data_IF_496428604182
#
_entry.id   IF_496428604182
#
_cell.length_a   1.000
_cell.length_b   1.000
_cell.length_c   1.000
_cell.angle_alpha   90.00
_cell.angle_beta   90.00
_cell.angle_gamma   90.00
#
_symmetry.space_group_name_H-M   'P 1'
#
loop_
_entity.id
_entity.type
_entity.pdbx_description
1 polymer ?
#
# COMPACT_ATOMS: atom_id res chain seq x y z
N UNK A 1 -0.83 27.56 13.32
CA UNK A 1 -1.53 26.64 13.00
C UNK A 1 -1.55 26.06 11.37
N UNK A 2 -1.94 27.27 11.15
CA UNK A 2 -2.16 27.63 9.17
C UNK A 2 -0.51 26.92 8.80
N UNK A 3 -0.16 27.86 9.39
CA UNK A 3 1.82 28.02 8.87
C UNK A 3 2.15 26.41 8.38
N UNK A 4 1.80 25.23 9.50
CA UNK A 4 2.21 23.98 9.35
C UNK A 4 1.30 23.36 8.72
N UNK A 5 0.37 23.44 8.39
CA UNK A 5 -0.88 23.21 7.57
C UNK A 5 -0.29 23.26 6.19
N UNK A 6 0.08 23.69 6.00
CA UNK A 6 0.46 25.45 4.75
C UNK A 6 2.07 24.29 4.17
N UNK A 7 2.50 24.17 5.18
CA UNK A 7 3.71 23.45 4.86
C UNK A 7 3.84 22.43 4.92
N UNK A 8 2.82 21.51 5.39
CA UNK A 8 2.51 19.81 4.72
C UNK A 8 1.67 20.01 3.87
N UNK A 9 1.32 20.40 3.11
CA UNK A 9 0.47 20.97 1.80
C UNK A 9 1.22 20.98 0.70
N UNK A 10 2.44 21.53 1.22
CA UNK A 10 3.51 22.05 0.08
C UNK A 10 4.32 20.80 0.02
N UNK A 11 4.81 20.11 1.35
CA UNK A 11 5.17 18.79 0.93
C UNK A 11 4.81 17.68 0.16
N UNK A 12 3.56 17.49 0.67
CA UNK A 12 2.98 16.37 -0.03
C UNK A 12 2.67 17.06 -2.01
N UNK A 13 1.99 17.97 -1.71
CA UNK A 13 2.54 18.60 -3.54
C UNK A 13 3.88 18.54 -4.27
N UNK A 14 4.51 18.79 -3.43
CA UNK A 14 5.88 19.09 -3.76
C UNK A 14 6.25 17.13 -4.19
N UNK A 15 6.19 16.52 -3.36
CA UNK A 15 6.43 14.62 -3.97
C UNK A 15 5.52 14.58 -4.87
N UNK A 16 4.19 15.09 -5.19
CA UNK A 16 3.09 14.33 -6.09
C UNK A 16 3.74 15.03 -7.81
N UNK A 17 4.12 16.28 -7.60
CA UNK A 17 4.74 16.97 -8.31
C UNK A 17 5.99 16.21 -8.77
N UNK A 18 7.18 15.68 -7.97
CA UNK A 18 8.21 14.81 -8.15
C UNK A 18 7.70 13.72 -9.06
N UNK A 19 6.87 12.77 -8.35
CA UNK A 19 6.38 11.57 -8.96
C UNK A 19 5.80 11.60 -10.05
N UNK A 20 5.07 12.70 -10.48
CA UNK A 20 4.13 13.02 -11.55
C UNK A 20 5.48 13.44 -12.69
N UNK A 21 6.63 14.39 -12.79
CA UNK A 21 7.62 14.91 -13.42
C UNK A 21 8.53 13.46 -13.44
N UNK A 22 8.87 12.26 -12.64
CA UNK A 22 9.44 10.90 -12.93
C UNK A 22 8.84 9.83 -13.33
N UNK A 23 7.18 9.62 -13.31
CA UNK A 23 6.54 8.78 -14.40
C UNK A 23 6.70 9.76 -15.57
N UNK A 24 6.51 10.62 -15.96
CA UNK A 24 6.38 11.59 -17.11
C UNK A 24 7.38 11.17 -18.08
N UNK A 25 8.61 11.87 -17.30
CA UNK A 25 9.78 11.48 -17.96
C UNK A 25 10.15 9.69 -18.43
N UNK A 26 9.72 8.68 -17.25
CA UNK A 26 9.96 7.51 -17.24
C UNK A 26 9.08 7.19 -18.66
N UNK A 27 7.83 7.47 -18.72
CA UNK A 27 6.84 7.10 -19.59
C UNK A 27 7.13 7.66 -20.92
N UNK A 28 7.76 8.50 -21.03
CA UNK A 28 8.41 9.49 -22.60
C UNK A 28 9.21 8.96 -23.16
N UNK A 29 10.24 8.77 -22.45
CA UNK A 29 11.59 7.47 -22.77
C UNK A 29 10.92 6.38 -23.60
N UNK A 30 10.47 5.78 -22.79
CA UNK A 30 10.06 4.38 -23.29
C UNK A 30 8.77 3.97 -23.76
N UNK A 31 8.03 5.38 -24.52
CA UNK A 31 6.83 5.46 -24.85
C UNK A 31 6.79 4.29 -26.49
N UNK A 32 7.43 4.44 -27.55
CA UNK A 32 7.17 3.52 -28.36
C UNK A 32 7.09 2.30 -28.20
N UNK A 33 8.31 1.64 -27.16
CA UNK A 33 7.96 0.26 -27.12
C UNK A 33 6.52 -0.22 -26.29
N UNK A 34 6.37 0.63 -25.07
CA UNK A 34 4.87 0.77 -24.59
C UNK A 34 4.37 0.54 -25.63
N UNK A 35 3.68 1.54 -26.20
CA UNK A 35 2.67 1.46 -27.50
C UNK A 35 2.79 0.36 -28.29
N UNK A 36 3.61 -0.39 -29.11
CA UNK A 36 3.96 -1.03 -29.38
C UNK A 36 3.85 -3.03 -28.71
N UNK A 37 3.88 -2.72 -27.80
CA UNK A 37 3.50 -4.40 -26.62
C UNK A 37 2.20 -3.85 -26.44
N UNK A 38 1.57 -3.31 -25.87
CA UNK A 38 -0.06 -2.69 -25.74
C UNK A 38 -0.70 -3.47 -26.91
N UNK A 39 -0.02 -3.09 -28.09
CA UNK A 39 -1.08 -3.27 -30.46
C UNK A 39 -0.62 -4.51 -30.17
N UNK A 40 0.51 -5.37 -29.94
CA UNK A 40 1.03 -6.37 -29.87
C UNK A 40 0.33 -7.68 -29.12
N UNK A 41 -0.42 -7.57 -28.34
CA UNK A 41 -0.82 -8.04 -27.39
C UNK A 41 -2.32 -8.46 -27.06
N UNK A 42 -2.82 -9.48 -27.62
CA UNK A 42 -4.66 -9.32 -27.74
C UNK A 42 -4.99 -9.33 -25.78
N UNK A 43 -6.30 -8.71 -25.63
CA UNK A 43 -6.46 -8.19 -24.02
C UNK A 43 -5.65 -6.82 -23.35
N UNK A 44 -4.82 -7.06 -23.88
CA UNK A 44 -4.06 -5.66 -22.69
C UNK A 44 -4.64 -4.79 -22.52
N UNK A 45 -5.28 -4.04 -23.72
CA UNK A 45 -5.86 -2.63 -23.41
C UNK A 45 -6.87 -2.52 -22.32
N UNK A 46 -7.63 -3.97 -22.20
CA UNK A 46 -8.80 -4.29 -21.13
C UNK A 46 -7.77 -3.77 -19.85
N UNK A 47 -6.95 -4.46 -19.66
CA UNK A 47 -6.10 -4.76 -18.35
C UNK A 47 -5.71 -3.51 -18.14
N UNK A 48 -5.10 -2.50 -18.88
CA UNK A 48 -4.61 -1.16 -19.38
C UNK A 48 -5.66 -0.58 -18.00
N UNK A 49 -6.88 -0.28 -19.34
CA UNK A 49 -8.00 0.25 -18.75
C UNK A 49 -8.15 -0.08 -17.28
N UNK A 50 -8.48 -1.26 -16.96
CA UNK A 50 -8.85 -1.37 -15.65
C UNK A 50 -7.75 -0.87 -14.29
N UNK A 51 -6.60 -1.27 -14.51
CA UNK A 51 -5.45 -0.34 -13.68
C UNK A 51 -5.55 0.89 -13.84
N UNK A 52 -6.08 2.04 -14.59
CA UNK A 52 -6.09 3.04 -15.15
C UNK A 52 -7.27 3.53 -13.80
N UNK A 53 -8.77 2.80 -14.29
CA UNK A 53 -9.69 2.66 -13.50
C UNK A 53 -9.55 2.61 -11.93
N UNK A 54 -8.59 1.65 -11.21
CA UNK A 54 -8.45 0.90 -10.32
C UNK A 54 -7.38 2.67 -9.84
N UNK A 55 -6.91 2.67 -10.13
CA UNK A 55 -5.54 4.08 -9.71
C UNK A 55 -6.47 5.49 -9.40
N UNK A 56 -7.62 5.71 -10.42
CA UNK A 56 -8.18 6.71 -10.29
C UNK A 56 -9.14 6.33 -8.87
N UNK A 57 -9.52 5.50 -8.94
CA UNK A 57 -10.80 5.29 -7.59
C UNK A 57 -9.81 4.78 -6.39
N UNK A 58 -8.47 4.72 -6.27
CA UNK A 58 -7.43 4.53 -4.87
C UNK A 58 -6.51 6.31 -4.99
N UNK A 59 -6.71 6.62 -6.05
CA UNK A 59 -6.81 8.40 -6.08
C UNK A 59 -7.67 9.37 -5.33
N UNK A 60 -9.03 9.16 -5.36
CA UNK A 60 -10.00 9.76 -5.12
C UNK A 60 -9.78 9.70 -4.02
N UNK A 61 -9.97 8.09 -3.16
CA UNK A 61 -10.05 7.85 -1.62
C UNK A 61 -8.56 8.07 -0.85
N UNK A 62 -7.80 8.38 -1.69
CA UNK A 62 -6.25 8.91 -0.43
C UNK A 62 -6.84 10.48 -0.97
N UNK A 63 -7.30 10.91 -1.31
CA UNK A 63 -7.63 12.51 -1.58
C UNK A 63 -9.55 13.08 -0.79
N UNK A 64 -9.56 12.10 -0.68
CA UNK A 64 -10.91 12.49 0.41
C UNK A 64 -10.39 11.88 1.85
N UNK A 65 -9.99 11.17 2.05
CA UNK A 65 -9.18 10.84 3.51
C UNK A 65 -8.11 12.55 4.10
N UNK A 66 -7.01 12.63 2.75
CA UNK A 66 -6.63 13.76 3.36
C UNK A 66 -7.37 15.13 3.38
N UNK A 67 -8.45 15.25 2.65
CA UNK A 67 -9.56 16.62 2.51
C UNK A 67 -10.02 16.69 4.03
N UNK A 68 -10.48 15.21 4.78
CA UNK A 68 -10.70 15.10 6.08
C UNK A 68 -9.52 15.52 6.99
N UNK A 69 -8.44 15.08 7.51
CA UNK A 69 -7.71 15.12 7.60
C UNK A 69 -7.07 16.75 7.90
N UNK A 70 -7.53 17.54 6.68
CA UNK A 70 -6.59 18.69 6.83
C UNK A 70 -7.71 19.45 7.55
N UNK A 71 -9.41 19.22 7.17
CA UNK A 71 -10.54 19.81 7.84
C UNK A 71 -10.53 19.55 9.55
N UNK A 72 -9.40 18.86 10.15
CA UNK A 72 -9.44 18.57 11.74
C UNK A 72 -9.00 19.91 12.21
N UNK A 73 -9.05 20.37 13.58
CA UNK A 73 -9.05 21.36 14.09
C UNK A 73 -7.31 21.11 14.15
N UNK A 74 -7.00 20.02 15.20
CA UNK A 74 -5.21 20.22 15.10
C UNK A 74 -5.31 18.79 14.17
N UNK A 75 -3.66 18.80 13.76
CA UNK A 75 -3.74 17.95 12.62
C UNK A 75 -2.14 17.38 12.95
N UNK A 76 -2.22 16.05 12.72
CA UNK A 76 -0.89 15.42 13.08
C UNK A 76 -0.89 14.15 12.21
N UNK A 77 0.66 14.21 11.64
CA UNK A 77 0.84 12.75 11.07
C UNK A 77 0.28 11.69 11.12
N UNK A 78 0.53 11.45 12.48
CA UNK A 78 0.01 9.63 13.21
C UNK A 78 -1.70 9.55 13.49
N UNK A 79 -2.43 10.81 12.29
CA UNK A 79 -3.82 10.53 12.74
C UNK A 79 -4.29 9.70 11.66
N UNK A 80 -5.33 8.92 11.94
CA UNK A 80 -5.69 7.81 11.08
C UNK A 80 -6.02 8.07 9.85
N UNK A 81 -7.03 8.92 9.53
CA UNK A 81 -7.09 10.01 8.23
C UNK A 81 -5.99 9.93 7.07
N UNK A 82 -4.76 10.77 8.05
CA UNK A 82 -3.65 11.21 7.37
C UNK A 82 -2.97 9.28 6.82
N UNK A 83 -2.74 8.41 7.61
CA UNK A 83 -2.08 7.31 7.54
C UNK A 83 -2.53 6.80 6.54
N UNK A 84 -4.13 6.57 6.41
CA UNK A 84 -4.81 5.86 5.52
C UNK A 84 -4.67 6.28 4.40
N UNK A 85 -4.77 7.97 4.18
CA UNK A 85 -4.23 8.30 2.99
C UNK A 85 -3.14 8.36 2.28
N UNK A 86 -2.60 8.24 3.22
CA UNK A 86 -0.89 7.68 2.63
C UNK A 86 -0.94 6.50 2.21
N UNK A 87 -1.53 5.34 2.25
CA UNK A 87 -1.95 3.92 2.41
C UNK A 87 -2.08 4.45 0.80
N UNK A 88 -3.26 4.83 0.82
CA UNK A 88 -4.24 4.41 -0.62
C UNK A 88 -3.13 5.60 -1.75
N UNK A 89 -2.80 6.54 -0.80
CA UNK A 89 -2.01 7.48 -1.74
C UNK A 89 -0.79 6.61 -2.84
N UNK A 90 -0.13 5.91 -1.60
CA UNK A 90 1.06 4.97 -2.44
C UNK A 90 1.08 4.18 -3.07
N UNK A 91 -0.66 3.55 -2.64
CA UNK A 91 -0.92 2.75 -3.47
C UNK A 91 -1.03 3.16 -5.34
N UNK A 92 -1.79 4.58 -4.93
CA UNK A 92 -2.32 4.94 -6.44
C UNK A 92 -1.11 5.23 -7.30
N UNK A 93 0.11 5.66 -6.54
CA UNK A 93 1.43 5.70 -7.14
C UNK A 93 2.48 4.24 -7.37
N UNK A 94 1.96 3.08 -6.82
CA UNK A 94 2.25 1.91 -6.37
C UNK A 94 1.74 1.13 -8.02
N UNK A 95 0.32 1.68 -8.40
CA UNK A 95 -0.31 0.99 -9.55
C UNK A 95 -0.14 2.17 -10.93
N UNK A 96 0.45 3.21 -10.86
CA UNK A 96 1.13 3.88 -12.06
C UNK A 96 2.07 3.20 -12.44
N UNK A 97 3.22 2.61 -11.46
CA UNK A 97 4.28 2.04 -11.75
C UNK A 97 4.03 0.46 -12.21
N UNK A 98 3.25 0.01 -11.53
CA UNK A 98 2.78 -1.59 -12.03
C UNK A 98 2.70 -1.49 -13.55
N UNK A 99 2.09 -0.44 -14.10
CA UNK A 99 1.32 -0.16 -15.88
C UNK A 99 2.54 -0.15 -16.48
N UNK A 100 3.68 0.53 -15.95
CA UNK A 100 4.54 0.60 -16.83
C UNK A 100 5.46 -0.53 -16.49
N UNK A 101 5.31 -0.81 -15.45
CA UNK A 101 6.73 -2.28 -14.94
C UNK A 101 5.61 -3.13 -15.78
N UNK A 102 4.23 -3.15 -16.08
CA UNK A 102 3.89 -4.57 -16.74
C UNK A 102 4.04 -4.54 -18.17
N UNK A 103 4.12 -3.76 -18.82
CA UNK A 103 4.36 -3.45 -20.00
C UNK A 103 5.63 -3.66 -20.21
N UNK A 104 6.76 -3.21 -19.66
CA UNK A 104 8.47 -3.30 -19.80
C UNK A 104 8.26 -5.26 -19.60
N UNK A 105 7.34 -5.49 -18.77
CA UNK A 105 8.17 -7.08 -18.85
C UNK A 105 7.38 -7.85 -19.72
N UNK A 106 5.83 -7.56 -20.08
CA UNK A 106 5.34 -8.16 -21.32
C UNK A 106 5.82 -8.24 -22.65
N UNK A 107 7.00 -7.24 -22.76
CA UNK A 107 7.56 -6.61 -24.11
C UNK A 107 8.27 -7.83 -24.50
N UNK A 108 9.50 -8.16 -23.59
CA UNK A 108 10.71 -9.06 -23.39
C UNK A 108 11.56 -8.01 -24.19
N UNK A 109 11.47 -7.37 -24.27
CA UNK A 109 12.74 -6.56 -24.79
C UNK A 109 13.80 -5.99 -23.77
N UNK A 110 13.71 -5.66 -22.78
CA UNK A 110 14.49 -5.38 -21.90
C UNK A 110 15.42 -6.03 -21.14
N UNK A 111 16.35 -5.36 -20.69
CA UNK A 111 17.63 -6.22 -20.44
C UNK A 111 17.09 -6.80 -18.96
N UNK A 112 17.43 -7.91 -18.49
CA UNK A 112 17.40 -8.55 -16.97
C UNK A 112 17.50 -7.90 -16.36
N UNK A 113 18.52 -7.01 -16.26
CA UNK A 113 19.43 -6.69 -15.09
C UNK A 113 18.21 -4.97 -14.73
N UNK A 114 17.88 -4.53 -16.08
CA UNK A 114 16.84 -3.07 -15.89
C UNK A 114 15.84 -4.13 -15.02
N UNK A 115 14.77 -5.03 -15.52
CA UNK A 115 13.71 -5.78 -15.14
C UNK A 115 14.39 -6.16 -13.48
N UNK A 116 14.92 -6.62 -13.07
CA UNK A 116 14.90 -6.59 -11.72
C UNK A 116 15.53 -5.40 -10.35
N UNK A 117 16.20 -4.30 -11.62
CA UNK A 117 15.75 -2.92 -11.27
C UNK A 117 14.52 -2.51 -10.79
N UNK A 118 13.81 -2.68 -11.81
CA UNK A 118 12.16 -2.07 -11.70
C UNK A 118 11.72 -3.14 -10.41
N UNK A 119 11.88 -4.38 -10.43
CA UNK A 119 11.17 -5.23 -9.45
C UNK A 119 12.22 -4.54 -7.95
N UNK A 120 13.05 -4.74 -7.59
CA UNK A 120 13.20 -3.89 -6.58
C UNK A 120 12.43 -2.47 -5.82
N UNK A 121 12.49 -1.68 -7.13
CA UNK A 121 11.75 -0.09 -6.81
C UNK A 121 10.28 -0.62 -6.39
N UNK A 122 9.72 -1.79 -6.88
CA UNK A 122 7.81 -2.45 -7.17
C UNK A 122 8.15 -2.96 -5.53
N UNK A 123 8.82 -3.25 -4.43
CA UNK A 123 9.51 -4.12 -3.41
C UNK A 123 9.04 -3.04 -2.41
N UNK A 124 10.14 -1.66 -2.94
CA UNK A 124 10.22 -1.02 -1.63
C UNK A 124 9.32 -0.33 -1.81
N UNK A 125 8.39 0.09 -2.98
CA UNK A 125 7.05 0.88 -2.68
C UNK A 125 6.09 0.00 -1.84
N UNK A 126 5.89 -1.35 -2.09
CA UNK A 126 4.94 -2.06 -1.50
C UNK A 126 5.71 -2.11 0.10
N UNK A 127 6.73 -1.99 0.65
CA UNK A 127 7.08 -1.59 1.96
C UNK A 127 6.76 -0.47 2.39
N UNK A 128 7.20 0.73 1.87
CA UNK A 128 6.50 1.61 2.18
C UNK A 128 5.06 2.48 2.51
N UNK A 129 4.55 1.23 1.29
CA UNK A 129 2.51 1.18 1.54
C UNK A 129 2.47 0.65 2.95
N UNK A 130 3.22 -0.42 3.54
CA UNK A 130 2.21 -1.05 4.56
C UNK A 130 3.09 -0.17 5.65
N UNK A 131 3.84 0.55 5.90
CA UNK A 131 4.60 1.39 6.99
C UNK A 131 3.05 2.51 7.66
N UNK A 132 2.34 2.90 7.06
CA UNK A 132 0.82 3.74 7.45
C UNK A 132 0.13 2.77 8.32
N UNK A 133 -0.08 1.87 8.14
CA UNK A 133 -1.18 0.46 8.54
C UNK A 133 -0.37 -0.02 9.59
N UNK A 134 0.91 -0.32 9.45
CA UNK A 134 2.10 -0.83 10.44
C UNK A 134 1.89 -0.05 12.07
N UNK A 135 1.97 1.23 11.39
CA UNK A 135 2.31 2.29 12.64
C UNK A 135 0.97 2.19 13.40
N UNK A 136 -0.36 2.33 12.78
CA UNK A 136 -1.77 2.21 13.51
C UNK A 136 -1.68 0.98 14.30
N UNK A 137 -1.68 -0.11 13.48
CA UNK A 137 -1.78 -1.85 14.15
C UNK A 137 -1.12 -1.52 15.46
N UNK A 138 0.31 -1.30 15.10
CA UNK A 138 1.55 -1.49 16.76
C UNK A 138 1.27 -0.30 17.58
N UNK A 139 0.36 0.94 17.60
CA UNK A 139 -0.10 2.08 18.50
C UNK A 139 -0.83 1.11 19.31
N UNK A 140 -2.12 0.57 18.46
CA UNK A 140 -2.91 -0.52 19.68
C UNK A 140 -2.31 -1.88 20.36
N UNK A 141 -1.56 -2.38 20.00
CA UNK A 141 -0.97 -3.56 20.56
C UNK A 141 -0.05 -2.63 21.65
N UNK A 142 0.45 -1.94 21.58
CA UNK A 142 1.58 -1.51 22.59
C UNK A 142 1.09 -0.90 23.73
N UNK A 143 -0.40 -0.19 23.15
CA UNK A 143 -1.25 0.43 24.36
C UNK A 143 -2.04 -1.10 25.32
N UNK A 144 -2.35 -2.32 24.45
CA UNK A 144 -2.86 -3.24 25.06
C UNK A 144 -1.87 -3.90 26.15
N UNK A 145 -0.19 -4.12 25.06
CA UNK A 145 0.31 -4.53 26.31
C UNK A 145 0.81 -3.79 27.64
N UNK A 146 0.62 -2.40 27.82
CA UNK A 146 1.33 -1.92 28.84
C UNK A 146 -0.15 -2.00 29.50
N UNK A 147 -1.92 -1.65 29.54
CA UNK A 147 -2.56 -2.14 30.08
C UNK A 147 -2.67 -3.47 30.94
N UNK A 148 -1.83 -4.27 30.02
CA UNK A 148 -2.25 -5.98 30.69
C UNK A 148 -0.89 -5.84 31.54
N UNK A 149 0.41 -5.37 31.46
CA UNK A 149 1.34 -5.33 32.01
C UNK A 149 1.76 -4.90 33.41
N UNK A 150 0.79 -3.95 33.90
CA UNK A 150 1.52 -2.84 34.72
C UNK A 150 2.48 -2.02 34.49
N UNK A 151 2.76 -1.84 33.49
CA UNK A 151 4.15 -1.09 33.36
C UNK A 151 3.57 0.46 33.19
N UNK A 152 3.98 1.29 33.52
CA UNK A 152 3.57 2.85 33.30
C UNK A 152 4.19 3.29 32.36
N UNK A 153 4.50 3.00 31.09
CA UNK A 153 5.54 3.18 29.67
C UNK A 153 4.98 4.70 29.65
N UNK A 154 5.88 5.50 29.34
CA UNK A 154 5.79 6.99 28.86
C UNK A 154 5.39 6.54 27.48
N UNK A 155 4.74 7.88 26.78
CA UNK A 155 4.20 8.17 25.58
C UNK A 155 5.32 8.18 25.00
N UNK A 156 6.68 9.05 25.19
CA UNK A 156 7.70 9.03 24.64
C UNK A 156 8.61 7.55 24.44
N UNK A 157 8.60 6.59 25.44
CA UNK A 157 9.19 5.27 24.93
C UNK A 157 8.27 4.82 24.15
N UNK A 158 6.86 5.00 23.95
CA UNK A 158 6.20 4.40 23.19
C UNK A 158 6.40 4.40 21.75
N UNK A 159 6.17 5.91 21.53
CA UNK A 159 6.54 6.55 20.12
C UNK A 159 8.09 5.68 19.44
N UNK A 160 9.59 5.76 20.50
CA UNK A 160 10.45 5.45 20.12
C UNK A 160 10.59 3.69 19.87
N UNK A 161 9.96 3.05 20.90
CA UNK A 161 9.37 1.65 20.67
C UNK A 161 8.78 1.36 19.08
N UNK A 162 7.76 2.01 18.70
CA UNK A 162 6.94 1.59 17.74
C UNK A 162 7.90 1.89 16.37
N UNK A 163 8.74 3.40 16.67
CA UNK A 163 9.35 3.74 15.37
C UNK A 163 10.88 2.63 15.35
N UNK A 164 11.07 1.82 16.30
CA UNK A 164 12.46 0.50 15.87
C UNK A 164 11.90 -0.37 15.64
N UNK A 165 10.51 -0.80 15.91
CA UNK A 165 10.05 -1.78 15.67
C UNK A 165 9.99 -1.79 13.85
N UNK A 166 9.30 -0.43 13.48
CA UNK A 166 9.26 -0.19 12.17
C UNK A 166 10.17 0.19 11.59
N UNK A 167 11.28 0.55 11.42
CA UNK A 167 12.61 0.63 11.39
C UNK A 167 13.20 -0.70 10.76
N UNK A 168 13.24 -1.46 12.01
CA UNK A 168 13.57 -3.00 11.98
C UNK A 168 13.36 -3.49 11.10
N UNK A 169 12.07 -3.79 10.92
CA UNK A 169 10.78 -4.37 9.31
C UNK A 169 11.20 -3.73 8.36
N UNK A 170 11.66 -2.38 8.47
CA UNK A 170 11.97 -2.12 6.92
C UNK A 170 13.39 -2.07 6.43
N UNK A 171 14.23 -2.15 7.34
CA UNK A 171 15.86 -2.31 7.33
C UNK A 171 16.08 -4.12 6.87
N UNK A 172 15.63 -4.55 7.30
CA UNK A 172 15.12 -5.80 6.76
C UNK A 172 14.93 -6.35 5.82
N UNK A 173 13.56 -6.02 5.75
CA UNK A 173 12.93 -6.02 4.37
C UNK A 173 13.48 -5.34 3.03
N UNK A 174 14.55 -4.42 3.45
CA UNK A 174 15.36 -3.63 2.50
C UNK A 174 16.63 -4.12 1.70
N UNK A 175 17.40 -4.67 3.16
CA UNK A 175 18.34 -5.65 2.72
C UNK A 175 18.13 -7.02 1.95
N UNK A 176 17.01 -7.62 2.49
CA UNK A 176 16.49 -8.79 1.37
C UNK A 176 16.64 -8.08 0.08
N UNK A 177 15.58 -7.41 -0.05
CA UNK A 177 15.54 -6.71 -1.31
C UNK A 177 17.51 -6.37 -1.78
N UNK A 178 18.09 -5.48 -1.65
CA UNK A 178 19.01 -4.88 -1.90
C UNK A 178 19.70 -6.37 -2.49
N UNK A 179 20.30 -7.42 -1.87
CA UNK A 179 20.87 -8.39 -1.50
C UNK A 179 20.34 -9.40 -2.66
N UNK A 180 19.28 -9.50 -2.95
CA UNK A 180 18.45 -10.23 -4.57
C UNK A 180 19.38 -10.60 -5.23
N UNK A 181 19.87 -11.76 -5.69
CA UNK A 181 20.30 -11.71 -6.71
C UNK A 181 19.90 -12.17 -7.80
N UNK A 182 18.09 -12.91 -7.44
CA UNK A 182 17.68 -12.52 -9.34
C UNK A 182 16.27 -12.07 -8.80
N UNK A 183 15.47 -12.15 -10.10
CA UNK A 183 13.94 -11.84 -10.47
C UNK A 183 13.33 -13.20 -9.56
N UNK A 184 13.75 -14.06 -9.87
CA UNK A 184 13.38 -15.71 -9.32
C UNK A 184 13.41 -15.70 -8.04
N UNK A 185 14.53 -15.67 -6.86
CA UNK A 185 14.91 -15.38 -5.51
C UNK A 185 13.86 -14.33 -4.82
N UNK A 186 13.56 -12.87 -5.64
CA UNK A 186 12.40 -12.26 -4.82
C UNK A 186 11.11 -12.57 -5.16
N UNK A 187 10.93 -13.18 -6.23
CA UNK A 187 9.87 -13.82 -6.80
C UNK A 187 9.01 -14.61 -5.43
N UNK A 188 10.23 -15.64 -5.10
CA UNK A 188 9.77 -16.93 -4.30
C UNK A 188 10.13 -15.58 -3.15
N UNK A 189 10.42 -14.93 -2.33
CA UNK A 189 10.88 -15.58 -0.97
C UNK A 189 9.46 -14.00 -0.56
N UNK A 190 9.71 -12.81 -1.12
CA UNK A 190 8.54 -11.83 -1.16
C UNK A 190 7.13 -12.17 -1.33
N UNK A 191 6.78 -12.94 -1.49
CA UNK A 191 4.73 -13.24 -1.19
C UNK A 191 5.28 -13.92 0.62
N UNK A 192 6.14 -14.31 0.69
CA UNK A 192 5.50 -15.11 2.33
C UNK A 192 5.88 -13.55 3.48
N UNK A 193 6.90 -12.73 3.19
CA UNK A 193 7.21 -11.82 3.91
C UNK A 193 5.78 -10.91 3.51
N UNK A 194 5.40 -10.83 3.04
CA UNK A 194 3.80 -9.85 2.39
C UNK A 194 3.21 -10.43 3.31
N UNK A 195 2.55 -11.43 3.27
CA UNK A 195 1.39 -12.62 3.55
C UNK A 195 1.33 -12.68 5.20
N UNK A 196 3.11 -12.54 5.64
CA UNK A 196 2.75 -12.24 7.06
C UNK A 196 2.74 -11.56 7.95
N UNK A 197 3.32 -9.96 7.23
CA UNK A 197 2.54 -9.05 7.84
C UNK A 197 1.32 -8.75 7.71
N UNK A 198 0.69 -9.08 6.26
CA UNK A 198 -1.17 -8.56 6.49
C UNK A 198 -1.81 -9.71 7.11
N UNK A 199 -1.07 -10.94 7.65
CA UNK A 199 -1.86 -11.43 9.11
C UNK A 199 -1.38 -10.83 10.31
N UNK A 200 -0.35 -10.08 10.51
CA UNK A 200 0.06 -9.56 11.45
C UNK A 200 -1.23 -8.02 11.64
N UNK A 201 -1.51 -7.93 10.22
CA UNK A 201 -2.28 -6.23 10.12
C UNK A 201 -3.80 -6.60 10.19
N UNK A 202 -3.96 -7.88 10.26
CA UNK A 202 -5.66 -8.26 9.76
C UNK A 202 -5.96 -8.61 11.21
N UNK A 203 -4.62 -9.26 12.24
CA UNK A 203 -4.87 -9.56 13.63
C UNK A 203 -4.70 -8.51 14.23
N UNK A 204 -4.29 -7.43 14.09
CA UNK A 204 -4.08 -6.27 14.78
C UNK A 204 -5.51 -5.29 14.73
N UNK A 205 -5.95 -5.84 13.49
CA UNK A 205 -7.36 -4.48 13.39
C UNK A 205 -8.44 -5.65 13.72
N UNK A 206 -8.25 -6.90 13.97
CA UNK A 206 -9.36 -8.33 14.86
C UNK A 206 -9.09 -7.74 15.91
N UNK A 207 -8.08 -7.41 16.74
CA UNK A 207 -7.74 -7.28 17.77
C UNK A 207 -8.54 -6.03 18.76
N UNK A 208 -7.87 -4.98 18.04
CA UNK A 208 -8.68 -3.43 17.94
C UNK A 208 -9.72 -3.36 18.47
N UNK A 209 -10.64 -4.26 17.32
CA UNK A 209 -12.00 -4.75 17.13
C UNK A 209 -13.00 -5.23 18.62
N UNK A 210 -12.06 -6.70 18.96
CA UNK A 210 -12.68 -7.14 19.92
C UNK A 210 -12.55 -6.51 21.35
N UNK A 211 -11.53 -5.37 21.40
CA UNK A 211 -11.48 -4.88 22.98
C UNK A 211 -11.87 -3.31 22.55
N UNK A 212 -12.74 -3.06 21.64
CA UNK A 212 -13.44 -1.62 21.60
C UNK A 212 -12.29 -0.39 21.53
N UNK A 213 -11.46 -0.17 20.99
CA UNK A 213 -10.15 0.68 20.96
C UNK A 213 -9.82 1.38 19.95
N UNK A 214 -10.54 1.09 18.69
CA UNK A 214 -10.64 2.10 17.43
C UNK A 214 -12.29 2.55 17.90
N UNK A 215 -12.24 3.84 17.80
CA UNK A 215 -13.92 4.84 17.86
C UNK A 215 -13.59 5.45 16.72
N UNK A 216 -12.62 5.10 15.68
CA UNK A 216 -12.65 6.19 14.39
C UNK A 216 -13.04 5.27 13.23
N UNK A 217 -12.61 4.32 13.48
CA UNK A 217 -12.58 2.68 12.21
C UNK A 217 -13.32 1.36 12.79
N UNK A 218 -13.88 1.22 11.93
CA UNK A 218 -14.02 -0.31 12.20
C UNK A 218 -12.98 -1.43 11.94
N UNK A 219 -12.73 -1.80 12.63
CA UNK A 219 -11.47 -2.80 12.59
C UNK A 219 -12.09 -4.02 12.29
N UNK A 220 -13.30 -4.11 12.74
CA UNK A 220 -13.49 -5.94 12.33
C UNK A 220 -13.30 -5.87 10.17
N UNK A 221 -14.36 -4.86 9.89
CA UNK A 221 -14.08 -4.88 8.44
C UNK A 221 -12.61 -4.32 7.46
N UNK A 222 -11.94 -3.84 8.31
CA UNK A 222 -10.98 -3.74 7.85
C UNK A 222 -9.53 -5.22 8.20
N UNK A 223 -9.79 -5.20 9.22
CA UNK A 223 -9.63 -6.70 9.32
C UNK A 223 -9.66 -7.82 8.74
N UNK A 224 -10.88 -7.73 8.06
CA UNK A 224 -11.06 -8.93 6.93
C UNK A 224 -10.91 -8.73 5.46
N UNK A 225 -11.27 -7.45 5.33
CA UNK A 225 -10.66 -6.89 4.09
C UNK A 225 -8.72 -7.31 3.46
N UNK A 226 -7.90 -6.78 4.90
CA UNK A 226 -6.44 -7.29 4.83
C UNK A 226 -7.01 -9.38 4.51
N UNK A 227 -7.41 -10.02 5.46
CA UNK A 227 -7.72 -11.36 4.96
C UNK A 227 -7.86 -11.60 3.33
N UNK A 228 -9.11 -10.79 3.34
CA UNK A 228 -9.63 -11.11 1.68
C UNK A 228 -8.18 -10.62 0.97
N UNK A 229 -7.48 -9.62 0.96
CA UNK A 229 -6.08 -8.84 0.19
C UNK A 229 -5.45 -10.31 0.20
N UNK A 230 -4.98 -10.77 1.31
CA UNK A 230 -4.27 -11.84 0.92
C UNK A 230 -5.09 -13.47 0.47
N UNK A 231 -6.20 -13.71 0.91
CA UNK A 231 -6.75 -14.70 -0.22
C UNK A 231 -6.53 -14.50 -1.95
N UNK A 232 -6.96 -12.84 -2.12
CA UNK A 232 -6.44 -12.47 -3.70
C UNK A 232 -5.20 -12.24 -4.22
N UNK A 233 -4.74 -12.19 -3.44
CA UNK A 233 -3.11 -11.95 -3.98
C UNK A 233 -2.63 -13.69 -4.11
N UNK A 234 -3.26 -14.36 -3.46
CA UNK A 234 -3.04 -16.27 -3.68
C UNK A 234 -3.84 -16.67 -4.95
N UNK A 235 -5.00 -16.22 -5.20
CA UNK A 235 -5.69 -15.92 -5.92
C UNK A 235 -5.85 -15.49 -7.35
N UNK A 236 -4.79 -14.76 -7.46
CA UNK A 236 -4.09 -13.94 -8.64
C UNK A 236 -2.97 -14.63 -9.43
N UNK A 237 -2.35 -15.23 -8.31
CA UNK A 237 -0.88 -16.33 -8.52
C UNK A 237 -1.69 -17.19 -9.38
N UNK A 238 -2.71 -17.94 -8.93
CA UNK A 238 -2.98 -19.27 -9.43
C UNK A 238 -3.95 -18.84 -10.64
N UNK A 239 -4.71 -17.76 -11.06
CA UNK A 239 -5.47 -18.01 -12.32
C UNK A 239 -4.41 -16.80 -12.99
N UNK A 240 -3.23 -16.06 -12.99
CA UNK A 240 -2.54 -15.65 -13.64
C UNK A 240 -1.80 -17.15 -14.68
N UNK A 241 -1.44 -18.49 -13.76
CA UNK A 241 -0.85 -19.06 -14.54
C UNK A 241 -1.29 -20.26 -14.82
N UNK A 242 -3.26 -19.75 -15.38
CA UNK A 242 -3.81 -20.90 -16.01
C UNK A 242 -4.26 -20.08 -17.49
N UNK A 243 -4.27 -18.71 -16.71
CA UNK A 243 -4.58 -17.91 -18.26
C UNK A 243 -4.39 -16.28 -18.38
N UNK A 244 -3.66 -15.77 -18.74
CA UNK A 244 -3.00 -14.49 -18.58
C UNK A 244 -4.25 -13.39 -18.55
N UNK A 245 -6.00 -13.53 -19.40
CA UNK A 245 -6.80 -13.23 -19.32
C UNK A 245 -7.78 -12.88 -18.02
N UNK A 246 -7.47 -13.76 -17.22
CA UNK A 246 -8.04 -14.12 -15.63
C UNK A 246 -7.61 -13.13 -14.72
N UNK A 247 -6.18 -12.55 -15.11
CA UNK A 247 -5.37 -11.09 -14.48
C UNK A 247 -6.39 -10.03 -14.00
N UNK A 248 -7.57 -9.54 -15.34
CA UNK A 248 -8.53 -9.25 -15.31
C UNK A 248 -9.93 -8.96 -14.35
N UNK A 249 -10.47 -10.23 -13.98
CA UNK A 249 -11.08 -10.79 -12.54
C UNK A 249 -10.52 -10.25 -11.02
N UNK A 250 -8.70 -10.59 -11.25
CA UNK A 250 -8.13 -10.51 -10.24
C UNK A 250 -7.81 -9.04 -10.09
N UNK A 251 -7.92 -8.18 -11.19
CA UNK A 251 -8.04 -6.41 -10.71
C UNK A 251 -9.25 -6.52 -10.20
N UNK A 252 -10.21 -6.57 -10.47
CA UNK A 252 -11.90 -6.57 -10.01
C UNK A 252 -12.06 -6.77 -8.91
N UNK A 253 -11.72 -7.94 -8.65
CA UNK A 253 -11.50 -8.36 -6.89
C UNK A 253 -10.88 -7.41 -6.10
N UNK A 254 -9.69 -7.33 -6.26
CA UNK A 254 -8.75 -6.04 -6.05
C UNK A 254 -9.38 -4.73 -5.37
N UNK A 255 -10.01 -3.97 -6.65
CA UNK A 255 -10.90 -3.05 -6.29
C UNK A 255 -12.00 -3.29 -5.36
N UNK A 256 -12.61 -4.41 -5.66
CA UNK A 256 -13.23 -4.50 -4.49
C UNK A 256 -12.92 -4.32 -3.03
N UNK A 257 -12.18 -5.15 -2.53
CA UNK A 257 -11.22 -5.10 -1.61
C UNK A 257 -11.25 -3.27 -0.75
N UNK A 258 -10.29 -3.04 -2.00
CA UNK A 258 -9.97 -2.05 -1.71
C UNK A 258 -11.10 -0.72 -1.23
N UNK A 259 -12.02 -1.15 -1.77
CA UNK A 259 -13.69 -0.22 -1.56
C UNK A 259 -14.12 -0.69 -0.14
N UNK A 260 -14.18 -2.29 -0.04
CA UNK A 260 -14.10 -2.45 1.53
C UNK A 260 -13.39 -2.34 2.63
N UNK A 261 -11.99 -1.89 2.72
CA UNK A 261 -11.10 -1.25 3.18
C UNK A 261 -11.56 0.37 3.30
N UNK A 262 -11.59 0.96 2.42
CA UNK A 262 -11.99 2.37 2.58
C UNK A 262 -13.09 2.27 3.44
N UNK A 263 -14.10 1.72 2.92
CA UNK A 263 -15.66 1.90 3.99
C UNK A 263 -15.92 1.46 5.26
N UNK A 264 -14.84 0.44 5.66
CA UNK A 264 -14.58 -0.21 7.43
C UNK A 264 -13.20 0.97 7.97
N UNK A 265 -12.82 1.79 6.88
CA UNK A 265 -12.08 3.08 7.41
C UNK A 265 -13.46 4.19 8.04
N UNK A 266 -14.11 4.37 6.68
CA UNK A 266 -15.17 5.82 7.00
C UNK A 266 -16.76 5.59 8.04
N UNK A 267 -17.10 3.89 8.05
CA UNK A 267 -17.76 3.73 9.20
C UNK A 267 -17.57 3.54 10.44
N UNK A 268 -18.09 4.07 11.26
CA UNK A 268 -17.84 4.37 12.28
C UNK A 268 -18.66 2.93 13.05
N UNK A 269 -17.61 2.67 13.97
CA UNK A 269 -18.53 1.02 14.72
C UNK A 269 -19.79 1.27 15.85
N UNK A 270 -20.44 0.58 15.53
CA UNK A 270 -21.63 0.30 16.60
C UNK A 270 -21.40 0.92 17.81
N UNK A 271 -20.27 0.49 18.52
CA UNK A 271 -19.76 0.45 19.68
C UNK A 271 -18.88 2.23 20.31
N UNK A 272 -19.43 2.91 19.86
CA UNK A 272 -18.75 4.11 19.52
C UNK A 272 -19.82 5.68 20.05
#
# INVERSE_FOLDING_TARGET
MESKKKKFLYSIFTIILVLTIFFSVLYYLYWPTLIATIFSSEGLWIGVVLIICRTLILGIMSFFLYRKWLRQEAIYISDAYFLFGSFFGILTCAKVYDLFYNLVIISGVFNPEFVLLLVKIRFFIIIVNLLPVLYIGLDAILIYINMNKNKEMDKKQFSKLRLRIMFGFALVTALVIVLAPTLNFLNLVFPFITILIYIAIAFMFLFMYKNKRLTQANGLIIGIAFICFIVSNLLRTILININLSYSIFAELIDIGINLFMFIGFISKPKYA
#
